data_IF_856322750859
#
_entry.id   IF_856322750859
#
_cell.length_a   1.000
_cell.length_b   1.000
_cell.length_c   1.000
_cell.angle_alpha   90.00
_cell.angle_beta   90.00
_cell.angle_gamma   90.00
#
_symmetry.space_group_name_H-M   'P 1'
#
loop_
_entity.id
_entity.type
_entity.pdbx_description
1 polymer ?
#
# COMPACT_ATOMS: atom_id res chain seq x y z
N UNK A 1 -8.78 44.28 21.97
CA UNK A 1 -9.10 44.17 20.80
C UNK A 1 -7.98 43.78 20.09
N UNK A 2 -7.79 42.61 19.80
CA UNK A 2 -6.74 41.52 19.51
C UNK A 2 -7.34 41.01 18.66
N UNK A 3 -7.61 41.65 17.01
CA UNK A 3 -8.12 40.99 15.90
C UNK A 3 -6.93 40.63 14.87
N UNK A 4 -5.63 40.86 15.24
CA UNK A 4 -4.50 39.92 13.82
C UNK A 4 -4.12 38.44 14.17
N UNK A 5 -5.21 37.74 14.96
CA UNK A 5 -4.56 36.63 15.27
C UNK A 5 -5.79 35.85 14.58
N UNK A 6 -6.53 35.71 14.32
CA UNK A 6 -7.68 35.32 14.01
C UNK A 6 -7.90 34.98 12.34
N UNK A 7 -6.77 35.88 11.25
CA UNK A 7 -6.65 35.77 10.55
C UNK A 7 -5.89 34.59 9.21
N UNK A 8 -5.74 33.77 10.41
CA UNK A 8 -4.97 32.11 10.11
C UNK A 8 -6.14 31.47 9.45
N UNK A 9 -7.14 31.83 9.13
CA UNK A 9 -8.04 31.14 8.25
C UNK A 9 -7.60 30.24 6.76
N UNK A 10 -7.93 28.90 7.47
CA UNK A 10 -8.43 27.87 6.60
C UNK A 10 -7.63 28.35 5.29
N UNK A 11 -6.19 27.87 5.57
CA UNK A 11 -5.35 27.29 4.00
C UNK A 11 -6.43 26.08 3.33
N UNK A 12 -6.89 25.99 1.97
CA UNK A 12 -7.88 25.58 1.57
C UNK A 12 -6.99 24.87 -0.09
N UNK A 13 -5.95 25.47 -0.13
CA UNK A 13 -4.63 25.09 -1.47
C UNK A 13 -4.48 23.86 -1.47
N UNK A 14 -5.09 23.42 -2.71
CA UNK A 14 -4.42 22.33 -3.21
C UNK A 14 -3.58 22.39 -4.11
N UNK A 15 -2.13 21.71 -3.41
CA UNK A 15 -1.07 21.65 -4.31
C UNK A 15 -1.05 20.46 -5.06
N UNK A 16 -1.52 20.57 -6.38
CA UNK A 16 -1.24 19.14 -7.24
C UNK A 16 0.47 18.63 -7.47
N UNK A 17 0.68 17.39 -7.15
CA UNK A 17 2.29 16.67 -7.51
C UNK A 17 2.32 16.89 -8.80
N UNK A 18 3.36 17.33 -9.20
CA UNK A 18 4.21 17.75 -10.86
C UNK A 18 3.73 16.45 -11.95
N UNK A 19 3.79 17.14 -13.03
CA UNK A 19 2.88 15.83 -13.65
C UNK A 19 4.06 14.51 -14.31
N UNK A 20 5.34 15.52 -14.03
CA UNK A 20 6.62 13.59 -14.17
C UNK A 20 6.36 13.26 -12.67
N UNK A 21 6.17 13.38 -11.36
CA UNK A 21 5.65 12.57 -10.69
C UNK A 21 4.91 11.58 -10.67
N UNK A 22 3.45 12.57 -10.86
CA UNK A 22 2.55 11.33 -11.31
C UNK A 22 2.87 10.22 -12.36
N UNK A 23 3.73 10.51 -12.85
CA UNK A 23 3.59 9.80 -13.74
C UNK A 23 4.35 8.32 -13.56
N UNK A 24 5.04 8.37 -12.82
CA UNK A 24 6.12 7.63 -12.40
C UNK A 24 5.36 7.14 -11.02
N UNK A 25 4.32 7.63 -10.68
CA UNK A 25 3.55 7.10 -9.35
C UNK A 25 3.39 5.41 -9.62
N UNK A 26 3.43 4.50 -8.76
CA UNK A 26 3.04 3.46 -8.63
C UNK A 26 1.61 2.73 -8.73
N UNK A 27 0.67 3.75 -8.13
CA UNK A 27 -0.64 3.91 -8.37
C UNK A 27 -1.24 4.71 -9.82
N UNK A 28 -1.11 4.28 -10.78
CA UNK A 28 -1.75 5.25 -11.68
C UNK A 28 -3.17 6.10 -11.16
N UNK A 29 -4.05 5.58 -11.29
CA UNK A 29 -5.52 5.82 -10.71
C UNK A 29 -5.81 5.42 -9.64
N UNK A 30 -5.48 6.22 -8.40
CA UNK A 30 -5.94 5.85 -7.23
C UNK A 30 -7.51 5.71 -6.90
N UNK A 31 -8.79 6.62 -7.67
CA UNK A 31 -10.16 6.08 -7.47
C UNK A 31 -10.52 5.10 -7.97
N UNK A 32 -9.70 4.62 -9.44
CA UNK A 32 -10.27 3.03 -9.75
C UNK A 32 -9.70 2.12 -8.75
N UNK A 33 -8.38 2.00 -8.05
CA UNK A 33 -7.67 1.09 -7.33
C UNK A 33 -8.61 1.06 -6.10
N UNK A 34 -8.78 2.26 -5.15
CA UNK A 34 -9.46 2.28 -4.18
C UNK A 34 -11.48 1.80 -4.46
N UNK A 35 -11.91 1.90 -5.40
CA UNK A 35 -12.97 1.31 -5.91
C UNK A 35 -13.10 -0.39 -5.88
N UNK A 36 -12.25 -0.92 -6.71
CA UNK A 36 -11.67 -2.24 -6.49
C UNK A 36 -11.28 -2.67 -5.19
N UNK A 37 -10.56 -2.01 -4.46
CA UNK A 37 -10.32 -2.54 -3.06
C UNK A 37 -11.66 -3.33 -2.36
N UNK A 38 -12.60 -1.96 -2.48
CA UNK A 38 -13.71 -1.78 -1.87
C UNK A 38 -14.52 -3.34 -2.15
N UNK A 39 -14.92 -2.54 -3.67
CA UNK A 39 -15.81 -4.06 -4.23
C UNK A 39 -15.27 -5.34 -4.47
N UNK A 40 -13.97 -5.80 -4.77
CA UNK A 40 -13.96 -7.17 -4.77
C UNK A 40 -12.48 -7.07 -3.76
N UNK A 41 -12.16 -6.86 -2.69
CA UNK A 41 -10.95 -7.22 -1.42
C UNK A 41 -10.18 -8.02 -2.02
N UNK A 42 -10.96 -9.40 -2.30
CA UNK A 42 -9.70 -10.58 -2.43
C UNK A 42 -9.71 -10.55 -3.32
N UNK A 43 -9.59 -10.15 -4.72
CA UNK A 43 -9.44 -10.09 -6.04
C UNK A 43 -7.99 -9.31 -5.87
N UNK A 44 -8.06 -7.69 -5.51
CA UNK A 44 -7.45 -6.80 -5.20
C UNK A 44 -6.02 -6.98 -4.40
N UNK A 45 -6.55 -7.63 -3.27
CA UNK A 45 -5.07 -8.00 -2.34
C UNK A 45 -4.50 -9.31 -2.47
N UNK A 46 -4.93 -10.27 -3.50
CA UNK A 46 -4.41 -11.16 -3.96
C UNK A 46 -3.20 -10.84 -5.26
N UNK A 47 -3.72 -10.18 -6.10
CA UNK A 47 -2.78 -9.02 -6.52
C UNK A 47 -1.30 -8.39 -5.98
N UNK A 48 -2.02 -7.61 -5.09
CA UNK A 48 -0.70 -7.03 -4.06
C UNK A 48 -0.16 -7.49 -3.44
N UNK A 49 -0.44 -8.74 -2.81
CA UNK A 49 0.44 -9.81 -1.80
C UNK A 49 1.59 -10.34 -2.90
N UNK A 50 1.12 -10.67 -3.74
CA UNK A 50 1.81 -11.65 -5.00
C UNK A 50 3.38 -10.85 -5.44
N UNK A 51 3.48 -9.18 -5.09
CA UNK A 51 4.55 -8.40 -5.00
C UNK A 51 5.63 -8.80 -3.96
N UNK A 52 5.30 -9.55 -2.83
CA UNK A 52 5.83 -9.86 -1.81
C UNK A 52 6.60 -11.34 -2.01
N UNK A 53 7.63 -11.92 -1.22
CA UNK A 53 8.44 -12.99 -1.40
C UNK A 53 7.34 -13.92 0.07
N UNK A 54 7.01 -15.38 -0.71
CA UNK A 54 6.16 -16.05 0.31
C UNK A 54 7.23 -17.60 -0.39
N UNK A 55 7.04 -18.51 0.75
CA UNK A 55 7.66 -19.51 0.60
C UNK A 55 6.70 -20.59 0.04
N UNK A 56 5.52 -20.33 0.95
CA UNK A 56 4.44 -21.05 0.25
C UNK A 56 3.07 -20.05 0.26
N UNK A 57 2.91 -20.00 -1.38
CA UNK A 57 1.75 -19.07 -1.28
C UNK A 57 0.20 -19.33 -0.14
N UNK A 58 -0.57 -18.68 -0.24
CA UNK A 58 -1.71 -18.68 0.64
C UNK A 58 -2.87 -19.47 -0.45
N UNK A 59 -3.68 -20.23 0.51
CA UNK A 59 -5.04 -20.56 -0.56
C UNK A 59 -6.05 -19.77 -0.94
N UNK A 60 -6.09 -18.86 0.14
CA UNK A 60 -7.69 -18.14 0.59
C UNK A 60 -6.79 -16.68 1.21
N UNK A 61 -7.80 -15.59 0.74
CA UNK A 61 -7.33 -14.33 0.52
C UNK A 61 -7.28 -13.67 2.05
N UNK A 62 -8.71 -14.13 2.05
CA UNK A 62 -9.65 -13.75 3.17
C UNK A 62 -11.11 -14.45 3.80
N UNK A 63 -10.22 -15.01 5.20
CA UNK A 63 -11.10 -15.74 6.34
C UNK A 63 -12.22 -14.48 7.08
N UNK A 64 -13.06 -14.20 7.00
CA UNK A 64 -13.89 -13.52 7.84
C UNK A 64 -14.89 -13.95 8.79
N UNK A 65 -14.71 -14.57 10.20
CA UNK A 65 -15.79 -14.89 10.95
C UNK A 65 -15.54 -13.73 12.39
N UNK A 66 -16.59 -12.89 11.65
CA UNK A 66 -16.92 -11.64 12.66
C UNK A 66 -16.49 -11.94 14.06
N UNK A 67 -15.85 -11.04 14.89
CA UNK A 67 -15.22 -10.11 14.83
C UNK A 67 -13.87 -10.58 13.98
N UNK A 68 -13.38 -11.55 13.99
CA UNK A 68 -12.05 -12.32 13.73
C UNK A 68 -12.01 -12.15 11.99
N UNK A 69 -10.91 -11.57 11.46
CA UNK A 69 -10.49 -11.85 9.91
C UNK A 69 -9.23 -12.41 9.83
N UNK A 70 -8.53 -13.53 9.15
CA UNK A 70 -7.54 -14.15 9.03
C UNK A 70 -7.52 -13.69 7.59
N UNK A 71 -6.06 -12.82 6.88
CA UNK A 71 -5.42 -12.77 5.98
C UNK A 71 -4.42 -13.76 5.18
N UNK A 72 -4.58 -14.11 4.03
CA UNK A 72 -3.90 -15.05 3.23
C UNK A 72 -3.77 -16.03 4.17
N UNK A 73 -4.68 -16.93 4.51
CA UNK A 73 -4.68 -18.34 5.08
C UNK A 73 -3.97 -19.51 4.54
N UNK A 74 -2.70 -20.22 5.23
CA UNK A 74 -2.04 -20.98 4.67
C UNK A 74 -1.01 -20.28 3.70
N UNK A 75 -0.28 -19.13 3.58
CA UNK A 75 0.45 -18.31 3.55
C UNK A 75 1.64 -18.43 4.50
N UNK A 76 2.77 -18.41 3.90
CA UNK A 76 4.16 -18.72 4.98
C UNK A 76 5.39 -17.58 3.85
N UNK A 77 5.46 -16.51 4.82
CA UNK A 77 6.42 -15.53 4.45
C UNK A 77 7.31 -15.19 5.66
N UNK A 78 8.54 -14.94 5.32
CA UNK A 78 9.88 -14.02 6.03
C UNK A 78 9.47 -12.72 6.35
N UNK A 79 9.30 -11.84 7.32
CA UNK A 79 9.46 -10.17 7.21
C UNK A 79 11.09 -9.57 6.95
N UNK A 80 12.07 -10.36 7.40
CA UNK A 80 13.31 -9.97 7.56
C UNK A 80 14.01 -10.54 5.96
N UNK A 81 13.23 -12.04 5.46
CA UNK A 81 13.70 -12.06 3.91
C UNK A 81 13.21 -11.05 2.31
N UNK A 82 11.43 -10.82 3.34
CA UNK A 82 10.86 -9.53 2.26
C UNK A 82 11.89 -8.03 2.71
N UNK A 83 12.13 -7.65 3.67
CA UNK A 83 13.18 -6.26 3.76
C UNK A 83 14.82 -6.56 3.45
N UNK A 84 15.33 -7.59 3.69
CA UNK A 84 16.78 -7.66 3.64
C UNK A 84 17.37 -8.34 2.30
N UNK A 85 17.06 -9.99 2.53
CA UNK A 85 17.54 -11.09 2.30
C UNK A 85 17.27 -11.08 0.46
N UNK A 86 16.04 -10.47 0.34
CA UNK A 86 15.45 -10.86 -1.31
C UNK A 86 16.21 -9.58 -2.12
N UNK A 87 16.81 -7.96 -1.32
CA UNK A 87 17.32 -7.68 -1.93
C UNK A 87 19.09 -7.54 -2.16
N UNK A 88 19.43 -8.01 -0.97
CA UNK A 88 20.92 -8.79 -1.26
C UNK A 88 21.50 -8.80 -2.52
N UNK A 89 20.66 -10.01 -3.45
CA UNK A 89 21.06 -10.43 -4.40
C UNK A 89 20.45 -9.58 -5.73
N UNK A 90 20.30 -8.60 -5.61
CA UNK A 90 19.82 -7.29 -6.21
C UNK A 90 20.72 -5.85 -6.48
N UNK A 91 20.48 -4.99 -7.64
CA UNK A 91 21.54 -3.94 -7.60
C UNK A 91 21.25 -3.54 -6.31
N UNK A 92 20.49 -3.23 -5.40
CA UNK A 92 20.05 -2.55 -4.23
C UNK A 92 20.67 -3.29 -2.77
N UNK A 93 21.64 -4.14 -2.78
CA UNK A 93 23.19 -4.59 -1.83
C UNK A 93 23.26 -3.67 -1.29
N UNK A 94 23.85 -2.67 -1.91
CA UNK A 94 24.58 -1.85 -0.84
C UNK A 94 23.88 -0.20 -0.70
N UNK A 95 22.35 -0.39 -1.16
CA UNK A 95 21.71 0.91 -0.66
C UNK A 95 21.80 1.62 0.80
N UNK A 96 22.45 1.93 1.46
CA UNK A 96 22.33 2.78 2.45
C UNK A 96 20.95 3.81 2.51
#
# INVERSE_FOLDING_TARGET
MSENIETLQHETRVIPPPPDFKAHAHIQNYETAYKQSIADPETFWDGVAKELHWFSPWNKVLEWNYPWAKWFVGGTCNIAYNCLDRHVQTWRKNKV
#
